data_IF_237498748071
#
_entry.id   IF_237498748071
#
_cell.length_a   1.000
_cell.length_b   1.000
_cell.length_c   1.000
_cell.angle_alpha   90.00
_cell.angle_beta   90.00
_cell.angle_gamma   90.00
#
_symmetry.space_group_name_H-M   'P 1'
#
loop_
_entity.id
_entity.type
_entity.pdbx_description
1 polymer ?
#
# COMPACT_ATOMS: atom_id res chain seq x y z
N UNK A 1 10.01 -13.90 -10.13
CA UNK A 1 8.96 -14.61 -9.95
C UNK A 1 7.69 -14.14 -11.46
N UNK A 2 6.85 -15.21 -11.65
CA UNK A 2 6.35 -14.58 -13.05
C UNK A 2 4.71 -14.51 -12.25
N UNK A 3 4.12 -13.66 -13.48
CA UNK A 3 2.42 -13.30 -13.25
C UNK A 3 1.68 -13.12 -14.51
N UNK A 4 0.79 -13.88 -14.59
CA UNK A 4 -0.23 -13.46 -15.82
C UNK A 4 -1.86 -13.28 -15.72
N UNK A 5 -2.06 -12.29 -16.06
CA UNK A 5 -3.43 -11.47 -15.94
C UNK A 5 -4.01 -11.77 -17.46
N UNK A 6 -5.33 -11.97 -16.82
CA UNK A 6 -6.58 -11.96 -17.78
C UNK A 6 -7.84 -11.12 -17.39
N UNK A 7 -8.40 -9.56 -17.65
CA UNK A 7 -9.14 -9.00 -16.83
C UNK A 7 -9.95 -9.05 -18.05
N UNK A 8 -11.07 -8.54 -17.70
CA UNK A 8 -12.68 -8.82 -17.96
C UNK A 8 -13.38 -7.21 -17.33
N UNK A 9 -13.29 -6.16 -18.40
CA UNK A 9 -13.87 -5.16 -18.54
C UNK A 9 -15.42 -5.11 -18.53
N UNK A 10 -16.26 -5.25 -17.63
CA UNK A 10 -17.98 -5.22 -17.77
C UNK A 10 -18.85 -3.62 -18.35
N UNK A 11 -18.51 -2.94 -17.93
CA UNK A 11 -18.58 -1.79 -18.67
C UNK A 11 -17.57 -0.62 -18.31
N UNK A 12 -17.98 0.96 -18.52
CA UNK A 12 -17.04 2.03 -17.99
C UNK A 12 -16.52 1.95 -16.74
N UNK A 13 -16.96 0.70 -15.58
CA UNK A 13 -17.09 1.49 -14.53
C UNK A 13 -16.93 0.43 -13.66
N UNK A 14 -16.93 -1.63 -13.83
CA UNK A 14 -16.47 -2.27 -13.56
C UNK A 14 -15.68 -3.37 -14.25
N UNK A 15 -14.98 -4.09 -13.59
CA UNK A 15 -13.38 -4.65 -14.07
C UNK A 15 -13.55 -5.79 -13.26
N UNK A 16 -12.97 -6.63 -13.45
CA UNK A 16 -12.27 -7.86 -13.12
C UNK A 16 -11.14 -8.93 -13.65
N UNK A 17 -10.36 -8.84 -12.95
CA UNK A 17 -8.93 -9.20 -13.00
C UNK A 17 -8.88 -10.83 -12.62
N UNK A 18 -8.03 -11.66 -13.64
CA UNK A 18 -7.86 -12.95 -13.10
C UNK A 18 -6.56 -12.91 -12.64
N UNK A 19 -5.57 -13.08 -11.74
CA UNK A 19 -4.22 -13.43 -11.92
C UNK A 19 -3.49 -14.77 -11.88
N UNK A 20 -3.12 -15.30 -12.06
CA UNK A 20 -2.22 -16.49 -11.79
C UNK A 20 -0.70 -16.11 -11.34
N UNK A 21 -0.03 -16.67 -10.07
CA UNK A 21 1.59 -16.15 -9.89
C UNK A 21 1.78 -17.43 -9.51
N UNK A 22 3.29 -17.90 -10.30
CA UNK A 22 4.46 -18.44 -9.51
C UNK A 22 5.79 -17.69 -9.52
N UNK A 23 6.42 -18.00 -7.82
CA UNK A 23 7.60 -17.25 -7.51
C UNK A 23 8.65 -18.40 -6.81
N UNK A 24 9.87 -18.63 -6.93
CA UNK A 24 10.84 -19.04 -5.83
C UNK A 24 11.36 -17.90 -5.51
N UNK A 25 11.15 -18.25 -3.87
CA UNK A 25 12.26 -16.88 -2.83
C UNK A 25 12.42 -17.97 -2.44
N UNK A 26 14.23 -17.72 -2.27
CA UNK A 26 15.57 -18.03 -2.15
C UNK A 26 16.15 -17.07 -0.65
N UNK A 27 15.99 -17.56 0.65
CA UNK A 27 16.90 -17.01 1.80
C UNK A 27 17.81 -17.73 2.27
N UNK A 28 18.66 -16.77 1.82
CA UNK A 28 20.62 -17.36 2.06
C UNK A 28 20.79 -16.37 2.69
N UNK A 29 21.99 -16.95 3.54
CA UNK A 29 22.87 -16.20 3.92
C UNK A 29 22.56 -15.06 5.50
N UNK A 30 21.81 -15.59 6.48
CA UNK A 30 21.19 -15.49 7.91
C UNK A 30 22.04 -15.06 8.42
N UNK A 31 22.78 -14.23 8.33
CA UNK A 31 23.55 -13.45 9.71
C UNK A 31 22.99 -13.50 11.28
N UNK A 32 24.30 -14.12 12.22
CA UNK A 32 23.47 -14.41 13.90
C UNK A 32 22.10 -15.36 13.61
N UNK A 33 21.99 -16.68 13.16
CA UNK A 33 20.73 -17.07 13.20
C UNK A 33 19.81 -16.92 14.47
N UNK A 34 20.94 -17.51 15.72
CA UNK A 34 20.44 -17.83 16.90
C UNK A 34 19.96 -16.86 17.42
N UNK A 35 19.84 -15.02 16.63
CA UNK A 35 19.03 -13.97 17.04
C UNK A 35 17.99 -13.87 16.54
N UNK A 36 18.52 -14.11 15.28
CA UNK A 36 16.98 -14.07 14.35
C UNK A 36 15.29 -14.44 14.92
N UNK A 37 14.42 -13.83 14.50
CA UNK A 37 12.93 -14.33 14.28
C UNK A 37 12.86 -15.90 14.28
N UNK A 38 12.49 -16.41 15.05
CA UNK A 38 11.94 -17.82 14.33
C UNK A 38 11.22 -17.79 12.66
N UNK A 39 10.23 -17.00 12.66
CA UNK A 39 9.69 -16.58 11.44
C UNK A 39 9.75 -16.54 10.42
N UNK A 40 11.85 -16.64 10.63
CA UNK A 40 12.14 -15.95 9.20
C UNK A 40 13.12 -17.53 8.75
N UNK A 41 13.18 -17.51 10.04
CA UNK A 41 14.37 -18.77 10.18
C UNK A 41 13.94 -19.99 9.76
N UNK A 42 12.46 -20.22 9.63
CA UNK A 42 11.93 -21.36 9.06
C UNK A 42 11.29 -21.51 7.62
N UNK A 43 11.84 -20.27 7.48
CA UNK A 43 12.05 -20.74 5.36
C UNK A 43 12.95 -20.01 5.20
N UNK A 44 14.04 -20.25 5.53
CA UNK A 44 15.72 -20.49 5.25
C UNK A 44 15.75 -21.29 4.04
N UNK A 45 16.06 -21.12 2.94
CA UNK A 45 16.22 -21.58 1.41
C UNK A 45 15.50 -21.61 0.69
N UNK A 46 14.84 -22.56 -0.22
CA UNK A 46 14.22 -22.56 -1.53
C UNK A 46 12.51 -22.38 -0.73
N UNK A 47 11.90 -21.71 -1.43
CA UNK A 47 10.68 -21.71 -1.29
C UNK A 47 9.80 -21.33 -2.22
N UNK A 48 9.09 -22.39 -2.51
CA UNK A 48 8.16 -22.18 -4.06
C UNK A 48 6.52 -21.68 -3.92
N UNK A 49 6.41 -20.77 -4.45
CA UNK A 49 5.03 -19.61 -4.15
C UNK A 49 4.10 -19.70 -5.44
N UNK A 50 2.74 -19.78 -4.82
CA UNK A 50 2.01 -19.85 -6.18
C UNK A 50 0.67 -19.18 -5.96
N UNK A 51 0.27 -18.33 -6.34
CA UNK A 51 -1.22 -17.86 -6.35
C UNK A 51 -2.23 -17.78 -7.56
N UNK A 52 -3.46 -18.03 -7.37
CA UNK A 52 -4.39 -17.64 -8.13
C UNK A 52 -5.36 -16.79 -7.09
N UNK A 53 -5.39 -15.25 -7.88
CA UNK A 53 -5.80 -14.20 -7.55
C UNK A 53 -7.35 -13.72 -8.74
N UNK A 54 -8.24 -13.07 -7.64
CA UNK A 54 -9.63 -12.39 -8.19
C UNK A 54 -9.60 -11.30 -7.08
N UNK A 55 -9.27 -9.96 -8.28
CA UNK A 55 -9.77 -8.36 -8.13
C UNK A 55 -10.61 -8.38 -9.12
N UNK A 56 -11.96 -7.58 -8.04
CA UNK A 56 -13.02 -6.94 -8.81
C UNK A 56 -12.65 -5.22 -8.31
N UNK A 57 -12.95 -4.56 -9.46
CA UNK A 57 -12.94 -3.02 -9.27
C UNK A 57 -14.00 -2.22 -9.95
N UNK A 58 -14.40 -0.95 -8.98
CA UNK A 58 -15.43 -0.21 -9.03
C UNK A 58 -14.90 1.17 -9.25
N UNK A 59 -14.87 1.83 -10.29
CA UNK A 59 -13.97 2.83 -10.83
C UNK A 59 -15.25 3.64 -11.52
N UNK A 60 -15.21 4.83 -10.27
CA UNK A 60 -16.20 6.07 -11.14
C UNK A 60 -15.88 7.49 -11.27
N UNK A 61 -14.00 7.56 -11.30
CA UNK A 61 -13.69 8.67 -10.63
C UNK A 61 -13.26 9.32 -12.16
N UNK A 62 -13.25 10.85 -12.22
CA UNK A 62 -13.36 11.55 -13.55
C UNK A 62 -11.61 12.18 -12.85
N UNK A 63 -11.04 12.59 -14.07
CA UNK A 63 -9.92 12.96 -14.35
C UNK A 63 -8.65 12.57 -14.58
N UNK A 64 -9.26 11.25 -14.65
CA UNK A 64 -7.77 10.22 -15.18
C UNK A 64 -6.83 9.60 -14.27
N UNK A 65 -5.48 10.75 -14.54
CA UNK A 65 -4.52 10.53 -13.74
C UNK A 65 -4.70 11.72 -11.98
N UNK A 66 -5.31 12.62 -12.26
CA UNK A 66 -5.79 13.62 -11.55
C UNK A 66 -7.33 13.62 -11.15
N UNK A 67 -7.62 12.78 -10.22
CA UNK A 67 -8.94 12.48 -10.12
C UNK A 67 -9.55 13.79 -9.23
N UNK A 68 -10.49 13.88 -9.46
CA UNK A 68 -11.44 15.50 -8.70
C UNK A 68 -12.54 14.46 -8.17
N UNK A 69 -13.33 13.73 -8.58
CA UNK A 69 -14.91 13.57 -8.47
C UNK A 69 -14.63 11.70 -8.41
N UNK A 70 -15.62 11.26 -7.75
CA UNK A 70 -16.16 10.35 -7.39
C UNK A 70 -15.55 9.08 -6.44
N UNK A 71 -14.68 7.84 -6.96
CA UNK A 71 -14.76 6.60 -6.15
C UNK A 71 -13.81 5.59 -7.05
N UNK A 72 -13.10 5.21 -5.94
CA UNK A 72 -12.56 3.70 -7.27
C UNK A 72 -12.49 2.82 -5.73
N UNK A 73 -13.20 1.50 -5.80
CA UNK A 73 -12.90 0.61 -4.96
C UNK A 73 -12.72 -0.83 -6.01
N UNK A 74 -11.16 -1.10 -4.60
CA UNK A 74 -10.49 -2.58 -5.24
C UNK A 74 -10.72 -3.16 -4.52
N UNK A 75 -11.08 -4.61 -4.41
CA UNK A 75 -11.44 -5.94 -3.46
C UNK A 75 -11.01 -6.84 -4.81
N UNK A 76 -9.66 -7.18 -3.68
CA UNK A 76 -8.83 -8.80 -4.24
C UNK A 76 -9.05 -10.00 -3.18
N UNK A 77 -8.94 -11.30 -3.92
CA UNK A 77 -8.67 -12.35 -3.10
C UNK A 77 -7.59 -13.14 -3.66
N UNK A 78 -6.99 -13.60 -3.11
CA UNK A 78 -5.45 -14.55 -3.78
C UNK A 78 -5.37 -15.55 -2.72
N UNK A 79 -5.93 -16.85 -3.73
CA UNK A 79 -5.07 -18.06 -2.80
C UNK A 79 -4.36 -18.48 -3.37
N UNK A 80 -3.49 -18.75 -1.86
CA UNK A 80 -2.31 -19.11 -2.68
C UNK A 80 -2.07 -20.84 -2.57
N UNK A 81 -1.29 -21.35 -3.23
CA UNK A 81 -1.12 -22.78 -2.99
C UNK A 81 -2.40 -23.65 -4.28
N UNK A 82 -2.77 -22.29 -4.52
CA UNK A 82 -4.29 -23.25 -5.83
C UNK A 82 -3.40 -24.19 -6.85
N UNK A 83 -2.35 -23.09 -7.35
CA UNK A 83 -1.35 -23.93 -8.54
C UNK A 83 -0.25 -25.33 -8.00
N UNK A 84 -0.45 -25.28 -6.73
CA UNK A 84 0.71 -26.44 -6.00
C UNK A 84 1.78 -25.28 -5.35
N UNK A 85 2.64 -25.74 -4.81
CA UNK A 85 3.68 -24.92 -3.76
C UNK A 85 3.65 -25.35 -2.30
N UNK A 86 4.05 -24.57 -1.78
CA UNK A 86 4.40 -25.07 -0.26
C UNK A 86 3.78 -24.38 0.64
N UNK A 87 2.89 -23.57 0.29
CA UNK A 87 2.06 -22.56 1.43
C UNK A 87 0.31 -22.66 1.14
N UNK A 88 -0.34 -22.91 1.86
CA UNK A 88 -2.06 -22.68 1.90
C UNK A 88 -2.41 -22.10 2.67
N UNK A 89 -3.15 -20.58 2.51
CA UNK A 89 -3.65 -19.96 2.57
C UNK A 89 -4.10 -18.76 1.94
N UNK A 90 -4.93 -17.68 2.23
CA UNK A 90 -5.67 -17.01 1.82
C UNK A 90 -5.17 -15.79 1.87
N UNK A 91 -5.23 -14.53 1.22
CA UNK A 91 -4.69 -12.93 1.57
C UNK A 91 -5.91 -11.89 0.59
N UNK A 92 -7.02 -11.79 1.47
CA UNK A 92 -7.94 -10.52 1.19
C UNK A 92 -7.31 -9.37 1.45
N UNK A 93 -7.97 -8.45 0.01
CA UNK A 93 -7.77 -6.82 0.20
C UNK A 93 -8.66 -6.22 -0.07
N UNK A 94 -8.59 -4.66 0.19
CA UNK A 94 -10.08 -4.15 -0.05
C UNK A 94 -8.68 -2.42 -0.07
N UNK A 95 -9.19 -1.76 -1.25
CA UNK A 95 -9.29 -0.25 -0.83
C UNK A 95 -9.94 0.38 -1.55
N UNK A 96 -10.48 1.68 -0.91
CA UNK A 96 -11.70 2.63 -1.04
C UNK A 96 -10.64 3.97 -1.48
N UNK A 97 -10.61 4.98 -2.18
CA UNK A 97 -10.72 6.24 -2.76
C UNK A 97 -12.02 6.92 -2.74
N UNK A 98 -12.29 7.97 -2.38
CA UNK A 98 -13.17 9.06 -3.10
C UNK A 98 -12.80 10.80 -2.85
N UNK A 99 -13.01 11.34 -4.27
CA UNK A 99 -12.31 11.89 -4.26
C UNK A 99 -13.30 12.91 -4.64
N UNK A 100 -13.45 14.37 -3.84
CA UNK A 100 -14.56 15.41 -3.56
C UNK A 100 -13.48 16.71 -4.08
N UNK A 101 -13.55 17.51 -5.42
CA UNK A 101 -13.82 18.91 -5.81
C UNK A 101 -14.52 19.77 -4.34
N UNK A 102 -13.78 20.38 -3.30
CA UNK A 102 -14.34 21.72 -2.38
C UNK A 102 -14.29 22.68 -3.05
N UNK A 103 -13.23 23.13 -4.14
CA UNK A 103 -12.71 24.83 -4.54
C UNK A 103 -12.61 24.70 -6.08
N UNK A 104 -12.91 25.42 -6.78
CA UNK A 104 -12.87 25.02 -7.98
C UNK A 104 -13.09 27.25 -8.35
N UNK A 105 -11.73 27.82 -8.96
CA UNK A 105 -11.16 29.06 -9.55
C UNK A 105 -12.42 29.37 -10.94
N UNK A 106 -12.23 30.23 -10.92
CA UNK A 106 -12.47 30.81 -12.45
C UNK A 106 -11.54 30.53 -13.62
N UNK A 107 -10.57 29.50 -13.28
CA UNK A 107 -9.85 29.22 -14.14
C UNK A 107 -9.56 27.63 -14.65
N UNK A 108 -10.99 26.54 -13.77
CA UNK A 108 -11.21 25.70 -13.74
C UNK A 108 -9.56 24.99 -12.84
N UNK A 109 -9.54 25.69 -11.83
CA UNK A 109 -8.20 24.84 -11.09
C UNK A 109 -8.95 24.66 -10.08
N UNK A 110 -8.97 22.91 -9.60
CA UNK A 110 -9.74 22.59 -8.24
C UNK A 110 -8.66 22.20 -7.48
N UNK A 111 -8.89 22.34 -6.14
CA UNK A 111 -8.90 22.01 -4.62
C UNK A 111 -9.65 20.99 -4.63
N UNK A 112 -9.24 19.46 -4.06
CA UNK A 112 -9.10 18.12 -3.95
C UNK A 112 -9.04 17.83 -3.12
N UNK A 113 -10.16 16.98 -2.06
CA UNK A 113 -9.71 15.96 -0.84
C UNK A 113 -9.93 14.90 -1.57
N UNK A 114 -9.18 13.88 -1.10
CA UNK A 114 -9.02 12.34 -0.92
C UNK A 114 -9.23 11.89 0.41
N UNK A 115 -10.48 11.17 0.07
CA UNK A 115 -9.94 10.03 1.22
C UNK A 115 -9.64 8.71 0.88
N UNK A 116 -9.00 7.91 1.65
CA UNK A 116 -8.50 6.68 1.59
C UNK A 116 -8.84 5.61 2.39
N UNK A 117 -9.10 4.52 2.31
CA UNK A 117 -8.83 3.30 3.29
C UNK A 117 -8.50 2.11 2.69
N UNK A 118 -7.56 1.29 2.95
CA UNK A 118 -7.00 0.21 2.70
C UNK A 118 -6.83 -1.00 4.03
N UNK A 119 -7.51 -2.34 3.71
CA UNK A 119 -7.12 -3.38 4.66
C UNK A 119 -6.66 -4.22 3.93
N UNK A 120 -6.02 -5.46 4.59
CA UNK A 120 -5.89 -6.61 4.51
C UNK A 120 -5.42 -7.25 5.66
N UNK A 121 -6.51 -8.79 5.24
CA UNK A 121 -6.71 -10.21 6.16
C UNK A 121 -5.71 -11.42 5.55
N UNK A 122 -4.82 -11.71 6.03
CA UNK A 122 -4.52 -13.19 6.01
C UNK A 122 -5.28 -14.14 6.48
N UNK A 123 -5.61 -15.57 6.16
CA UNK A 123 -6.13 -16.26 7.01
C UNK A 123 -5.27 -17.35 6.77
N UNK A 124 -4.95 -18.47 7.16
CA UNK A 124 -3.91 -19.44 7.37
C UNK A 124 -3.08 -18.93 7.49
N UNK A 125 -1.70 -20.00 7.67
CA UNK A 125 0.22 -19.73 7.65
C UNK A 125 0.81 -19.49 6.73
N UNK A 126 0.65 -18.07 6.83
CA UNK A 126 1.77 -17.18 5.50
C UNK A 126 2.69 -16.92 5.74
N UNK A 127 4.08 -17.16 5.16
CA UNK A 127 5.11 -16.81 5.25
C UNK A 127 5.33 -15.18 5.68
N UNK A 128 6.49 -14.95 6.33
CA UNK A 128 6.43 -13.88 6.61
C UNK A 128 6.84 -12.69 5.22
N UNK A 129 7.58 -13.31 4.23
CA UNK A 129 7.65 -12.16 3.08
C UNK A 129 6.26 -11.93 2.57
N UNK A 130 5.26 -13.10 2.61
CA UNK A 130 3.83 -12.80 1.81
C UNK A 130 3.00 -11.72 3.30
N UNK A 131 3.43 -11.89 4.17
CA UNK A 131 2.76 -10.73 5.45
C UNK A 131 2.57 -9.30 5.20
N UNK A 132 1.52 -8.86 5.64
CA UNK A 132 1.18 -7.19 5.33
C UNK A 132 2.17 -6.78 6.75
N UNK A 133 3.18 -5.69 5.69
CA UNK A 133 3.66 -4.51 6.43
C UNK A 133 2.90 -2.95 6.00
N UNK A 134 3.35 -2.22 7.03
CA UNK A 134 2.72 -0.72 6.78
C UNK A 134 4.03 0.31 6.55
N UNK A 135 4.13 1.47 6.22
CA UNK A 135 4.81 2.42 6.43
C UNK A 135 5.48 2.77 4.95
N UNK A 136 5.64 3.92 4.98
CA UNK A 136 6.14 4.32 3.73
C UNK A 136 4.76 5.59 2.82
N UNK A 137 5.26 5.27 1.45
CA UNK A 137 3.97 5.82 0.37
C UNK A 137 3.33 4.85 0.23
N UNK A 138 2.23 5.33 -0.21
CA UNK A 138 0.93 4.49 -0.49
C UNK A 138 0.52 3.61 1.17
N UNK A 139 0.58 4.13 2.29
CA UNK A 139 0.16 3.27 3.31
C UNK A 139 0.13 4.58 4.21
N UNK A 140 1.43 4.59 5.33
CA UNK A 140 1.20 5.85 6.44
C UNK A 140 2.79 6.31 5.89
N UNK A 141 2.64 7.35 5.25
CA UNK A 141 3.78 8.24 5.23
C UNK A 141 4.74 8.51 6.44
N UNK A 142 5.91 9.49 6.98
CA UNK A 142 6.68 9.48 7.73
C UNK A 142 7.41 8.29 8.52
N UNK A 143 6.70 7.31 7.80
CA UNK A 143 7.41 5.80 8.58
C UNK A 143 8.32 5.70 7.24
N UNK A 144 9.49 4.61 7.18
CA UNK A 144 10.30 4.06 6.54
C UNK A 144 9.59 3.00 5.58
N UNK A 145 10.19 2.49 4.83
CA UNK A 145 8.92 1.42 4.11
C UNK A 145 9.45 0.31 4.41
N UNK A 146 7.95 -0.40 4.75
CA UNK A 146 8.16 -1.73 5.44
C UNK A 146 8.48 -1.18 7.34
N UNK A 147 8.39 -0.10 7.68
CA UNK A 147 8.62 0.63 8.79
C UNK A 147 7.83 0.44 9.97
N UNK A 148 6.62 0.56 9.48
CA UNK A 148 5.30 0.09 10.61
C UNK A 148 5.05 -1.87 10.24
N UNK A 149 5.27 -2.55 11.53
CA UNK A 149 4.87 -4.35 11.42
C UNK A 149 5.07 -5.04 12.55
N UNK A 150 4.69 -6.08 13.00
CA UNK A 150 5.02 -6.64 14.15
C UNK A 150 6.40 -6.87 13.80
N UNK A 151 6.99 -6.87 14.80
CA UNK A 151 8.42 -7.60 15.25
C UNK A 151 8.69 -8.65 16.19
N UNK A 152 9.88 -9.37 15.76
CA UNK A 152 9.91 -10.56 16.53
C UNK A 152 11.55 -10.55 16.44
N UNK A 153 12.21 -11.56 17.51
CA UNK A 153 13.59 -12.05 17.77
C UNK A 153 14.11 -10.72 18.54
N UNK A 154 15.53 -11.07 19.15
CA UNK A 154 16.32 -10.43 19.93
C UNK A 154 16.95 -9.13 18.74
N UNK A 155 16.71 -9.27 17.86
CA UNK A 155 16.73 -8.63 16.47
C UNK A 155 16.20 -6.87 16.45
N UNK A 156 14.76 -7.92 16.60
CA UNK A 156 13.75 -6.88 16.40
C UNK A 156 12.87 -7.11 15.06
N UNK A 157 13.23 -8.10 14.15
CA UNK A 157 12.86 -8.40 12.84
C UNK A 157 11.97 -8.24 12.52
N UNK A 158 11.34 -7.35 11.46
CA UNK A 158 10.12 -6.76 10.96
C UNK A 158 10.13 -8.53 10.46
N UNK A 159 8.09 -8.98 10.74
CA UNK A 159 8.06 -10.20 10.97
C UNK A 159 6.66 -10.30 9.95
N UNK A 160 6.10 -9.13 10.14
CA UNK A 160 5.27 -8.72 8.98
C UNK A 160 3.75 -9.18 9.83
N UNK A 161 2.17 -8.78 9.80
CA UNK A 161 1.01 -8.85 10.15
C UNK A 161 -0.17 -9.79 9.33
N UNK A 162 -0.82 -10.12 9.75
CA UNK A 162 -1.93 -10.96 9.59
C UNK A 162 -2.99 -10.26 8.55
N UNK A 163 -3.14 -8.99 9.70
CA UNK A 163 -3.76 -7.94 9.18
C UNK A 163 -3.48 -6.48 9.28
N UNK A 164 -3.78 -5.86 8.16
CA UNK A 164 -3.80 -4.56 8.10
C UNK A 164 -4.88 -3.63 7.71
N UNK A 165 -4.63 -2.46 8.49
CA UNK A 165 -6.04 -1.23 8.21
C UNK A 165 -4.79 -0.12 8.30
N UNK A 166 -4.91 0.64 6.89
CA UNK A 166 -4.48 1.93 6.89
C UNK A 166 -5.76 3.41 6.27
N UNK A 167 -5.44 4.46 6.11
CA UNK A 167 -6.28 5.18 5.50
C UNK A 167 -5.64 6.73 5.73
N UNK A 168 -6.38 7.86 5.07
CA UNK A 168 -5.82 8.85 5.28
C UNK A 168 -6.83 9.92 4.30
N UNK A 169 -6.31 11.23 4.63
CA UNK A 169 -7.04 12.26 4.21
C UNK A 169 -6.43 13.27 3.27
N UNK A 170 -6.25 13.65 2.04
CA UNK A 170 -5.35 14.22 1.61
C UNK A 170 -5.96 15.42 0.94
N UNK A 171 -5.58 16.61 1.23
CA UNK A 171 -6.03 17.83 0.24
C UNK A 171 -5.02 18.28 -0.65
N UNK A 172 -5.23 18.32 -1.83
CA UNK A 172 -4.55 18.85 -2.86
C UNK A 172 -5.23 20.09 -3.56
N UNK A 173 -4.05 21.22 -3.52
CA UNK A 173 -4.52 22.61 -4.48
C UNK A 173 -3.35 22.76 -4.88
N UNK A 174 -3.50 24.04 -6.18
CA UNK A 174 -3.19 24.17 -7.42
C UNK A 174 -2.26 25.32 -6.89
N UNK A 175 -0.90 25.18 -7.25
CA UNK A 175 -0.05 26.25 -6.81
C UNK A 175 0.46 27.13 -8.42
N UNK A 176 1.00 26.43 -9.33
CA UNK A 176 1.02 26.49 -10.56
C UNK A 176 0.46 26.05 -11.99
N UNK A 177 -1.05 25.71 -12.15
CA UNK A 177 -1.79 25.49 -13.27
C UNK A 177 -1.40 23.81 -12.36
N UNK A 178 -1.73 22.95 -13.08
CA UNK A 178 -2.14 21.34 -12.93
C UNK A 178 -0.50 20.71 -12.98
N UNK A 179 0.49 22.01 -13.05
CA UNK A 179 1.37 21.26 -13.31
C UNK A 179 2.65 21.36 -11.89
N UNK A 180 1.96 21.82 -11.27
CA UNK A 180 2.51 22.21 -9.55
C UNK A 180 1.39 22.52 -8.85
N UNK A 181 1.27 21.08 -7.84
CA UNK A 181 0.31 20.89 -6.85
C UNK A 181 0.78 20.88 -5.21
N UNK A 182 0.58 22.11 -4.20
CA UNK A 182 0.44 20.97 -2.93
C UNK A 182 -0.41 20.80 -2.19
N UNK A 183 0.08 19.79 -1.21
CA UNK A 183 -0.74 18.64 -0.37
C UNK A 183 -0.57 18.82 0.74
N UNK A 184 -1.72 18.87 1.73
CA UNK A 184 -1.28 18.37 3.67
C UNK A 184 -2.26 17.53 3.36
N UNK A 185 -1.74 16.55 4.38
CA UNK A 185 -2.51 15.10 4.43
C UNK A 185 -2.07 14.51 5.77
N UNK A 186 -2.78 13.80 6.36
CA UNK A 186 -2.81 12.96 7.50
C UNK A 186 -3.25 11.38 7.25
N UNK A 187 -2.17 10.41 7.86
CA UNK A 187 -2.02 9.44 7.46
C UNK A 187 -2.69 8.79 8.85
N UNK A 188 -3.30 7.38 9.00
CA UNK A 188 -3.73 6.22 9.97
C UNK A 188 -3.34 5.22 9.72
N UNK A 189 -2.52 4.19 10.68
CA UNK A 189 -2.67 2.72 10.19
C UNK A 189 -2.06 2.25 11.49
N UNK A 190 -2.57 0.26 11.02
CA UNK A 190 -2.33 -0.62 12.23
C UNK A 190 -1.65 -1.96 11.81
N UNK A 191 -0.86 -2.42 11.55
CA UNK A 191 -0.39 -3.79 10.92
C UNK A 191 -0.06 -4.44 12.36
N UNK A 192 -0.84 -5.77 12.25
CA UNK A 192 -1.10 -6.52 13.44
C UNK A 192 -0.87 -7.94 13.24
N UNK A 193 -0.47 -8.56 13.89
CA UNK A 193 -0.47 -10.19 13.63
C UNK A 193 -1.89 -11.29 13.69
N UNK A 194 -3.17 -10.24 14.55
CA UNK A 194 -4.02 -10.85 14.28
C UNK A 194 -5.65 -9.60 14.18
N UNK A 195 -6.65 -9.90 13.57
CA UNK A 195 -7.62 -9.28 13.03
C UNK A 195 -8.20 -8.39 14.38
N UNK A 196 -7.63 -6.97 14.67
CA UNK A 196 -7.95 -6.48 15.73
C UNK A 196 -7.26 -4.72 15.77
N UNK A 197 -7.64 -3.80 16.17
CA UNK A 197 -7.00 -2.27 15.70
C UNK A 197 -6.18 -2.36 17.32
N UNK A 198 -4.58 -2.69 17.14
CA UNK A 198 -3.66 -2.78 17.80
C UNK A 198 -3.19 -0.93 18.17
N UNK A 199 -2.09 -1.26 18.30
CA UNK A 199 -1.35 0.33 18.00
C UNK A 199 -1.39 1.19 16.77
N UNK A 200 -2.67 2.07 16.83
CA UNK A 200 -2.63 3.03 15.73
C UNK A 200 -1.26 3.95 15.28
N UNK A 201 -0.66 3.82 14.23
CA UNK A 201 0.45 5.16 14.22
C UNK A 201 -0.61 6.32 13.13
N UNK A 202 0.42 7.13 13.25
CA UNK A 202 -0.50 8.31 12.78
C UNK A 202 0.64 9.45 12.07
N UNK A 203 0.83 9.80 11.17
CA UNK A 203 1.66 11.24 10.57
C UNK A 203 0.51 12.14 10.05
N UNK A 204 1.15 13.52 10.21
CA UNK A 204 0.76 14.65 9.42
C UNK A 204 2.06 15.07 8.94
N UNK A 205 1.26 15.74 7.24
CA UNK A 205 2.51 16.22 6.42
C UNK A 205 2.18 16.99 5.82
N UNK A 206 3.04 17.77 4.68
CA UNK A 206 2.75 18.00 3.16
C UNK A 206 4.04 17.79 1.86
N UNK A 207 3.33 18.36 1.22
CA UNK A 207 3.73 17.52 -0.15
C UNK A 207 3.73 18.54 -1.06
N UNK A 208 4.45 18.21 -2.48
CA UNK A 208 4.25 18.66 -4.05
C UNK A 208 4.07 17.52 -4.81
N UNK A 209 3.47 18.10 -5.24
CA UNK A 209 3.08 16.97 -6.54
C UNK A 209 3.52 17.92 -8.09
N UNK A 210 4.47 17.38 -8.94
CA UNK A 210 5.12 18.12 -10.27
C UNK A 210 4.71 17.14 -11.42
N UNK A 211 3.92 17.24 -12.04
CA UNK A 211 3.48 16.58 -13.18
C UNK A 211 4.60 17.44 -14.49
N UNK A 212 5.14 16.40 -14.93
CA UNK A 212 6.17 16.70 -15.66
C UNK A 212 5.70 16.39 -17.13
N UNK A 213 5.00 17.17 -18.62
CA UNK A 213 4.90 16.55 -19.79
C UNK A 213 5.64 15.82 -20.57
N UNK A 214 7.05 16.04 -20.45
CA UNK A 214 8.29 15.38 -21.23
C UNK A 214 8.26 14.13 -20.69
N UNK A 215 8.39 13.37 -19.13
CA UNK A 215 8.34 12.39 -18.51
C UNK A 215 6.76 11.20 -18.85
N UNK A 216 6.26 11.57 -19.24
CA UNK A 216 4.85 10.94 -19.18
C UNK A 216 3.92 12.09 -18.28
N UNK A 217 2.83 11.26 -17.96
CA UNK A 217 1.55 11.85 -17.20
C UNK A 217 2.18 11.63 -15.69
N UNK A 218 2.71 11.23 -15.53
CA UNK A 218 3.51 10.37 -14.27
C UNK A 218 3.97 11.64 -13.27
N UNK A 219 3.00 12.06 -11.85
CA UNK A 219 3.91 13.21 -11.06
C UNK A 219 4.68 12.87 -10.35
N UNK A 220 5.48 13.32 -9.83
CA UNK A 220 6.73 13.49 -9.11
C UNK A 220 6.14 13.77 -7.57
N UNK A 221 6.41 12.52 -6.95
CA UNK A 221 5.67 13.52 -5.50
C UNK A 221 7.21 13.26 -4.33
N UNK A 222 7.17 14.20 -3.77
CA UNK A 222 7.90 14.95 -2.43
C UNK A 222 7.23 14.98 -1.24
N UNK A 223 7.01 14.22 0.03
CA UNK A 223 6.53 14.18 0.98
C UNK A 223 7.11 14.69 1.88
N UNK A 224 7.12 15.62 3.04
CA UNK A 224 7.18 15.71 4.32
C UNK A 224 6.27 14.99 5.39
N UNK A 225 6.67 14.31 6.87
CA UNK A 225 5.92 13.54 7.28
C UNK A 225 6.37 13.84 8.49
N UNK A 226 5.72 13.66 9.34
CA UNK A 226 5.95 14.12 10.91
C UNK A 226 4.92 12.60 11.67
N UNK A 227 5.87 11.61 12.07
CA UNK A 227 5.03 10.62 12.87
C UNK A 227 4.15 11.29 14.49
N UNK A 228 3.11 11.34 14.55
CA UNK A 228 1.86 11.57 15.96
C UNK A 228 2.33 10.78 17.01
N UNK A 229 2.13 9.82 16.55
CA UNK A 229 1.62 8.19 17.03
C UNK A 229 2.50 7.32 16.44
N UNK A 230 3.56 6.81 17.09
CA UNK A 230 4.67 5.47 16.42
C UNK A 230 4.60 5.04 17.79
N UNK A 231 4.90 3.19 17.53
CA UNK A 231 5.37 2.29 18.56
C UNK A 231 7.45 2.32 18.66
N UNK A 232 7.65 1.78 19.56
CA UNK A 232 9.23 2.09 20.18
C UNK A 232 9.82 1.72 18.85
N UNK A 233 9.93 0.34 17.86
CA UNK A 233 10.42 -0.02 17.04
C UNK A 233 9.90 0.21 15.43
N UNK A 234 9.39 1.07 15.73
CA UNK A 234 8.98 1.84 13.95
C UNK A 234 9.84 2.53 14.06
N UNK A 235 10.56 2.16 12.52
CA UNK A 235 11.44 3.20 11.59
C UNK A 235 10.54 4.33 10.97
N UNK A 236 10.77 5.35 11.34
CA UNK A 236 10.64 6.82 10.91
C UNK A 236 11.68 7.23 9.59
N UNK A 237 11.10 7.58 8.64
CA UNK A 237 11.29 8.47 7.78
C UNK A 237 10.75 9.48 7.08
N UNK A 238 11.38 11.20 7.40
CA UNK A 238 10.56 12.37 7.73
C UNK A 238 10.22 12.80 6.11
N UNK A 239 11.38 12.26 4.81
CA UNK A 239 11.05 12.92 4.02
C UNK A 239 10.90 11.41 3.01
N UNK A 240 10.03 11.51 2.21
CA UNK A 240 9.34 10.42 1.06
C UNK A 240 9.78 11.18 -0.15
N UNK A 241 9.85 10.59 -1.30
CA UNK A 241 9.98 11.02 -2.82
C UNK A 241 9.20 9.53 -3.48
N UNK A 242 8.49 9.82 -4.78
CA UNK A 242 8.22 9.10 -5.35
C UNK A 242 7.61 9.58 -6.86
N UNK A 243 8.05 8.28 -7.88
CA UNK A 243 7.44 8.56 -9.24
C UNK A 243 6.84 7.97 -9.84
N UNK A 244 5.60 8.45 -10.10
CA UNK A 244 4.44 7.61 -10.72
C UNK A 244 3.32 6.82 -9.84
N UNK A 245 3.91 6.75 -8.70
CA UNK A 245 2.49 6.30 -7.44
C UNK A 245 1.76 8.03 -6.93
N UNK A 246 0.79 7.78 -7.01
CA UNK A 246 -0.07 8.71 -5.84
C UNK A 246 -0.47 8.01 -4.93
N UNK A 247 -0.22 8.54 -3.88
CA UNK A 247 -0.78 7.65 -2.61
C UNK A 247 -2.20 7.71 -2.46
#
# INVERSE_FOLDING_TARGET
>A
GDAIGLGKRFDFVHSLLLTLRGEDVDIRSIEYPRDRAVQILQYAGHNTVTSAGLTFRRDTTKGGLLPYEGSDLTVGVDQYGALGGEFWFQKWTGGYHYYQTVYQDLLDRRTIIDYHVQSGVITGDAPFFEKFYDGGIGSIRGFDYRGVSPRAGRFNDRVGGDFTLSGGVELSFPIAGDILRGVVFTDLGTDDVNVQLGTIRSSVGAGIRLTLPFFGQAPLAIDFAVPITKSRYDNTQLISFSFGLVP
#
